data_IF_827529337814
#
_entry.id   IF_827529337814
#
_cell.length_a   1.000
_cell.length_b   1.000
_cell.length_c   1.000
_cell.angle_alpha   90.00
_cell.angle_beta   90.00
_cell.angle_gamma   90.00
#
_symmetry.space_group_name_H-M   'P 1'
#
loop_
_entity.id
_entity.type
_entity.pdbx_description
1 polymer ?
#
# COMPACT_ATOMS: atom_id res chain seq x y z
N UNK A 1 17.26 -3.80 7.30
CA UNK A 1 17.80 -2.86 6.59
C UNK A 1 16.52 -1.49 6.61
N UNK A 2 16.69 -0.54 7.20
CA UNK A 2 15.54 0.56 6.42
C UNK A 2 15.55 0.91 5.42
N UNK A 3 14.28 0.94 4.39
CA UNK A 3 14.53 1.62 3.28
C UNK A 3 14.56 2.83 2.74
N UNK A 4 16.05 2.93 2.17
CA UNK A 4 16.38 4.65 1.65
C UNK A 4 15.47 5.22 1.24
N UNK A 5 13.97 6.08 1.45
CA UNK A 5 12.86 6.73 0.81
C UNK A 5 14.21 7.72 0.21
N UNK A 6 14.25 7.78 -1.05
CA UNK A 6 15.15 8.78 -1.52
C UNK A 6 14.36 9.94 -1.21
N UNK A 7 14.82 10.78 -0.15
CA UNK A 7 14.77 12.22 0.41
C UNK A 7 15.50 13.31 -0.98
N UNK A 8 15.24 12.70 -1.50
CA UNK A 8 16.16 14.19 -2.51
C UNK A 8 15.42 15.09 -2.62
N UNK A 9 14.16 14.58 -3.36
CA UNK A 9 12.83 16.01 -3.38
C UNK A 9 12.77 16.84 -2.54
N UNK A 10 12.27 16.17 -1.34
CA UNK A 10 12.15 16.67 0.51
C UNK A 10 13.30 17.86 0.77
N UNK A 11 14.92 17.17 0.91
CA UNK A 11 15.54 17.91 1.22
C UNK A 11 15.70 19.30 0.21
N UNK A 12 15.17 19.03 -1.32
CA UNK A 12 15.21 20.40 -2.28
C UNK A 12 14.10 21.78 -1.27
N UNK A 13 13.22 21.36 -0.86
CA UNK A 13 12.04 22.15 -1.29
C UNK A 13 11.86 22.30 0.64
N UNK A 14 12.52 21.74 1.08
CA UNK A 14 12.02 21.54 3.01
C UNK A 14 10.75 20.59 3.43
N UNK A 15 10.83 20.30 4.38
CA UNK A 15 9.56 19.87 5.00
C UNK A 15 8.16 20.09 4.98
N UNK A 16 8.31 21.73 5.25
CA UNK A 16 7.08 22.33 5.11
C UNK A 16 6.66 22.32 3.59
N UNK A 17 7.24 21.91 2.35
CA UNK A 17 6.15 21.60 1.04
C UNK A 17 5.74 20.76 1.46
N UNK A 18 5.67 19.43 1.98
CA UNK A 18 4.99 18.30 1.98
C UNK A 18 3.30 18.88 2.86
N UNK A 19 2.49 18.10 1.92
CA UNK A 19 0.94 18.70 1.92
C UNK A 19 0.17 17.84 2.41
N UNK A 20 0.56 16.13 2.14
CA UNK A 20 -0.42 15.13 2.23
C UNK A 20 1.07 14.05 3.29
N UNK A 21 0.57 12.92 3.90
CA UNK A 21 1.07 11.92 4.51
C UNK A 21 -0.18 10.75 4.68
N UNK A 22 0.31 10.04 3.52
CA UNK A 22 -0.84 9.16 3.58
C UNK A 22 0.16 7.59 3.45
N UNK A 23 -0.51 7.08 4.17
CA UNK A 23 -0.70 5.16 4.53
C UNK A 23 -1.72 4.18 3.96
N UNK A 24 -1.46 3.11 4.19
CA UNK A 24 -2.84 1.53 3.91
C UNK A 24 -3.07 1.53 4.68
N UNK A 25 -2.88 1.29 5.47
CA UNK A 25 -3.24 1.11 7.32
C UNK A 25 -2.73 1.14 8.45
N UNK A 26 -3.26 0.47 9.97
CA UNK A 26 -2.81 1.15 11.10
C UNK A 26 -1.88 -0.23 11.41
N UNK A 27 -0.41 -0.17 11.06
CA UNK A 27 0.77 -1.01 11.23
C UNK A 27 1.84 -0.03 11.29
N UNK A 28 2.60 -0.24 12.29
CA UNK A 28 3.82 0.26 12.80
C UNK A 28 5.03 0.65 11.82
N UNK A 29 4.94 -0.19 10.76
CA UNK A 29 6.01 0.65 9.58
C UNK A 29 5.29 1.46 8.22
N UNK A 30 4.15 1.26 8.73
CA UNK A 30 3.27 2.24 7.72
C UNK A 30 3.21 3.50 8.29
N UNK A 31 2.45 3.75 9.77
CA UNK A 31 2.15 4.68 9.86
C UNK A 31 2.74 5.14 11.52
N UNK A 32 3.55 4.22 11.86
CA UNK A 32 4.07 4.49 13.31
C UNK A 32 5.16 5.78 13.45
N UNK A 33 5.39 6.44 12.22
CA UNK A 33 6.12 7.77 12.65
C UNK A 33 5.60 8.94 12.13
N UNK A 34 3.78 8.93 12.05
CA UNK A 34 3.44 9.39 11.24
C UNK A 34 3.23 11.28 12.26
N UNK A 35 3.28 11.25 13.88
CA UNK A 35 3.36 12.15 14.76
C UNK A 35 4.59 13.01 14.06
N UNK A 36 5.58 12.22 14.79
CA UNK A 36 7.00 12.82 14.12
C UNK A 36 7.18 13.84 12.66
N UNK A 37 6.43 12.81 11.49
CA UNK A 37 6.23 13.89 10.70
C UNK A 37 5.75 14.59 10.39
N UNK A 38 4.33 14.57 10.79
CA UNK A 38 3.50 16.15 11.25
C UNK A 38 4.29 16.96 11.87
N UNK A 39 5.44 16.59 12.75
CA UNK A 39 5.61 17.49 13.57
C UNK A 39 6.79 18.46 12.86
N UNK A 40 7.73 18.02 12.23
CA UNK A 40 8.73 18.60 11.04
C UNK A 40 7.50 18.99 9.77
N UNK A 41 6.60 18.76 9.45
CA UNK A 41 5.75 18.97 8.04
C UNK A 41 4.77 19.42 8.92
N UNK A 42 4.78 21.10 9.50
CA UNK A 42 3.63 21.72 10.06
C UNK A 42 2.51 21.45 9.18
N UNK A 43 2.39 21.53 8.07
CA UNK A 43 1.67 22.39 6.99
C UNK A 43 0.80 20.79 6.34
N UNK A 44 1.45 19.41 6.73
CA UNK A 44 0.80 18.26 6.42
C UNK A 44 -0.32 17.65 7.13
N UNK A 45 -1.40 17.38 6.27
CA UNK A 45 -2.50 16.34 6.68
C UNK A 45 -2.23 14.88 6.43
N UNK A 46 -2.51 14.21 7.34
CA UNK A 46 -2.13 12.80 7.16
C UNK A 46 -3.99 12.41 6.26
N UNK A 47 -3.60 11.37 4.96
CA UNK A 47 -4.83 11.03 4.19
C UNK A 47 -4.89 9.38 4.79
N UNK A 48 -6.02 8.84 5.32
CA UNK A 48 -6.52 7.42 5.68
C UNK A 48 -7.67 6.95 5.25
N UNK A 49 -8.18 5.53 4.82
CA UNK A 49 -9.57 5.19 5.13
C UNK A 49 -10.44 5.69 6.19
N UNK A 50 -11.66 6.31 6.35
CA UNK A 50 -12.10 6.51 7.54
C UNK A 50 -12.53 5.47 8.61
N UNK A 51 -12.33 4.30 8.45
CA UNK A 51 -11.63 3.16 9.92
C UNK A 51 -10.78 3.94 10.23
N UNK A 52 -10.13 3.54 9.34
CA UNK A 52 -8.20 4.15 10.02
C UNK A 52 -7.94 5.65 11.12
N UNK A 53 -8.66 6.50 9.97
CA UNK A 53 -8.99 7.64 11.33
C UNK A 53 -9.65 7.55 12.27
N UNK A 54 -11.18 7.10 12.58
CA UNK A 54 -12.12 6.82 13.40
C UNK A 54 -11.74 6.29 14.37
N UNK A 55 -10.78 4.99 13.91
CA UNK A 55 -10.60 3.58 15.24
C UNK A 55 -8.94 3.91 15.86
N UNK A 56 -8.15 4.25 14.64
CA UNK A 56 -6.77 4.37 15.61
C UNK A 56 -5.56 5.90 15.58
N UNK A 57 -6.14 6.54 14.10
CA UNK A 57 -5.09 7.77 13.41
C UNK A 57 -5.47 8.64 14.29
N UNK A 58 -6.19 9.40 14.39
CA UNK A 58 -6.84 10.40 15.47
C UNK A 58 -6.67 10.43 17.01
N UNK A 59 -6.41 9.09 17.71
CA UNK A 59 -6.68 8.99 19.23
C UNK A 59 -5.16 8.91 19.46
N UNK A 60 -4.45 7.76 18.21
CA UNK A 60 -3.29 7.21 18.87
C UNK A 60 -1.98 7.70 18.16
N UNK A 61 -2.15 8.18 16.89
CA UNK A 61 -0.97 8.42 15.93
C UNK A 61 -0.82 9.53 15.51
N UNK A 62 -1.80 10.48 15.17
CA UNK A 62 -1.53 11.24 14.75
C UNK A 62 -1.41 12.37 15.65
N UNK A 63 -0.63 13.58 15.60
CA UNK A 63 -0.29 15.28 16.03
C UNK A 63 -2.02 16.02 15.73
N UNK A 64 -2.29 16.08 14.67
CA UNK A 64 -3.41 16.33 14.33
C UNK A 64 -4.36 15.68 13.29
N UNK A 65 -5.44 15.80 13.51
CA UNK A 65 -6.80 15.24 13.00
C UNK A 65 -6.39 15.04 11.63
N UNK A 66 -6.55 13.48 10.93
CA UNK A 66 -6.38 13.24 9.65
C UNK A 66 -8.50 13.42 8.64
N UNK A 67 -7.35 13.83 7.49
CA UNK A 67 -8.56 13.22 6.46
C UNK A 67 -8.68 12.15 6.00
N UNK A 68 -10.32 12.15 6.47
CA UNK A 68 -10.62 10.19 5.66
C UNK A 68 -10.93 10.53 4.25
N UNK A 69 -10.74 9.88 3.53
CA UNK A 69 -11.08 9.44 1.92
C UNK A 69 -11.96 8.53 1.66
N UNK A 70 -12.90 8.99 0.75
CA UNK A 70 -14.14 7.86 0.54
C UNK A 70 -13.32 7.19 -0.38
N UNK A 71 -14.33 6.07 -0.49
CA UNK A 71 -14.25 4.77 -1.39
C UNK A 71 -14.27 5.68 -3.31
N UNK A 72 -13.07 5.31 -3.76
CA UNK A 72 -12.68 6.21 -5.28
C UNK A 72 -12.59 7.47 -5.24
N UNK A 73 -12.78 8.37 -3.96
CA UNK A 73 -12.10 9.38 -4.37
C UNK A 73 -11.26 10.24 -5.07
N UNK A 74 -10.83 11.07 -5.41
CA UNK A 74 -9.89 11.51 -5.80
C UNK A 74 -9.53 13.40 -5.62
N UNK A 75 -8.18 12.98 -5.41
CA UNK A 75 -7.16 14.20 -4.70
C UNK A 75 -5.88 14.86 -5.77
N UNK A 76 -6.34 15.76 -5.95
CA UNK A 76 -5.32 16.59 -6.79
C UNK A 76 -3.88 17.16 -5.72
N UNK A 77 -2.89 16.67 -5.97
CA UNK A 77 -1.35 17.01 -5.14
C UNK A 77 -0.27 17.65 -6.12
N UNK A 78 -0.29 19.40 -6.56
CA UNK A 78 0.01 19.54 -7.73
C UNK A 78 -0.15 18.91 -8.41
N UNK A 79 0.95 18.58 -9.68
CA UNK A 79 0.06 17.83 -11.09
C UNK A 79 -0.07 16.42 -11.07
N UNK A 80 0.21 15.70 -9.57
CA UNK A 80 -0.38 14.78 -9.74
C UNK A 80 -1.73 14.59 -8.92
N UNK A 81 -2.24 13.05 -9.63
CA UNK A 81 -3.98 13.02 -9.23
C UNK A 81 -3.91 11.71 -8.82
N UNK A 82 -4.71 11.77 -7.45
CA UNK A 82 -4.40 10.37 -6.94
C UNK A 82 -6.13 9.49 -6.79
N UNK A 83 -6.35 8.58 -7.31
CA UNK A 83 -7.70 7.92 -6.75
C UNK A 83 -7.51 7.19 -5.23
N UNK A 84 -8.21 7.34 -4.13
CA UNK A 84 -8.20 6.22 -3.25
C UNK A 84 -9.22 5.21 -3.47
N UNK A 85 -8.70 4.19 -3.04
CA UNK A 85 -9.39 2.53 -2.83
C UNK A 85 -9.35 1.94 -1.64
N UNK A 86 -10.69 1.97 -1.03
CA UNK A 86 -10.69 1.19 -0.17
C UNK A 86 -10.68 -0.51 -0.43
N UNK A 87 -9.69 -1.34 0.41
CA UNK A 87 -9.61 -2.01 0.22
C UNK A 87 -9.45 -3.48 1.46
N UNK A 88 -10.76 -3.55 1.97
CA UNK A 88 -10.32 -4.27 3.82
C UNK A 88 -10.26 -5.34 2.95
N UNK A 89 -8.55 -6.25 4.32
CA UNK A 89 -8.25 -6.92 4.10
C UNK A 89 -7.84 -7.56 2.68
N UNK A 90 -6.96 -6.31 2.02
CA UNK A 90 -6.24 -6.49 1.47
C UNK A 90 -5.09 -5.68 1.03
N UNK A 91 -3.88 -5.82 1.56
CA UNK A 91 -3.90 -6.47 1.35
C UNK A 91 -3.94 -7.21 3.16
N UNK A 92 -3.97 -7.05 3.72
CA UNK A 92 -4.31 -7.16 5.39
C UNK A 92 -5.41 -5.67 6.43
N UNK A 93 -5.72 -6.42 7.26
CA UNK A 93 -6.20 -5.02 7.61
C UNK A 93 -7.69 -4.63 7.82
N UNK A 94 -8.32 -4.21 8.22
CA UNK A 94 -10.13 -4.38 7.79
C UNK A 94 -10.34 -2.60 7.64
N UNK A 95 -8.86 -1.88 7.62
CA UNK A 95 -8.96 -0.14 7.38
C UNK A 95 -8.23 0.00 5.89
N UNK A 96 -7.27 -1.04 5.44
CA UNK A 96 -6.53 -0.77 4.12
C UNK A 96 -7.21 -0.45 3.40
N UNK A 97 -6.29 0.40 2.50
CA UNK A 97 -6.34 1.34 1.23
C UNK A 97 -5.47 1.11 0.49
N UNK A 98 -5.68 1.74 -0.77
CA UNK A 98 -4.41 1.79 -1.85
C UNK A 98 -4.36 3.02 -2.53
N UNK A 99 -3.27 3.76 -2.94
CA UNK A 99 -3.65 5.16 -3.78
C UNK A 99 -3.37 5.02 -5.44
N UNK A 100 -4.23 5.14 -6.14
CA UNK A 100 -3.15 5.09 -7.29
C UNK A 100 -3.10 6.29 -8.20
N UNK A 101 -2.31 6.65 -9.16
CA UNK A 101 -1.46 8.02 -8.70
C UNK A 101 -2.06 7.71 -10.91
N UNK A 102 -3.15 8.37 -11.22
CA UNK A 102 -4.00 8.02 -12.82
C UNK A 102 -2.75 8.87 -13.31
N UNK A 103 -1.84 9.97 -13.46
CA UNK A 103 -1.23 10.40 -14.27
C UNK A 103 -0.43 9.22 -14.97
N UNK A 104 0.24 8.52 -14.25
CA UNK A 104 1.41 7.76 -14.43
C UNK A 104 1.18 6.45 -15.04
N UNK A 105 0.07 5.89 -13.96
CA UNK A 105 -0.92 4.48 -13.65
C UNK A 105 -0.04 3.76 -13.15
N UNK A 106 0.33 4.88 -11.74
CA UNK A 106 1.05 3.80 -10.64
C UNK A 106 0.10 3.49 -9.14
N UNK A 107 0.10 2.41 -9.07
CA UNK A 107 -0.20 1.52 -8.15
C UNK A 107 0.59 1.90 -6.72
N UNK A 108 0.16 2.43 -5.82
CA UNK A 108 0.94 2.49 -4.46
C UNK A 108 0.29 1.44 -3.97
N UNK A 109 0.25 0.08 -3.21
CA UNK A 109 -0.21 -0.83 -3.28
C UNK A 109 0.34 -1.61 -1.68
N UNK A 110 1.21 -0.91 -1.15
CA UNK A 110 1.32 -1.35 0.19
C UNK A 110 2.15 -2.35 0.13
N UNK A 111 2.07 -3.79 1.15
CA UNK A 111 2.35 -5.47 1.26
C UNK A 111 1.83 -6.04 0.33
N UNK A 112 1.00 -5.53 -0.50
CA UNK A 112 0.73 -6.69 -1.59
C UNK A 112 2.19 -6.44 -2.75
N UNK A 113 1.78 -7.48 -3.05
CA UNK A 113 3.18 -7.83 -3.72
C UNK A 113 4.70 -7.84 -3.06
N UNK A 114 4.12 -8.05 -1.71
CA UNK A 114 5.47 -7.77 -0.52
C UNK A 114 6.47 -9.06 -1.11
N UNK A 115 7.82 -9.18 -1.23
CA UNK A 115 9.27 -9.83 -1.37
C UNK A 115 10.23 -9.77 -0.29
N UNK A 116 10.78 -11.11 0.01
CA UNK A 116 11.60 -11.08 0.99
C UNK A 116 12.88 -10.85 0.27
N UNK A 117 13.82 -10.19 1.07
CA UNK A 117 15.44 -10.67 1.08
C UNK A 117 16.13 -9.40 0.17
N UNK A 118 17.31 -9.12 -0.19
CA UNK A 118 17.40 -8.14 -0.81
C UNK A 118 16.74 -8.54 -2.37
N UNK A 119 16.55 -7.55 -3.13
CA UNK A 119 15.87 -7.67 -4.52
C UNK A 119 16.39 -6.23 -4.81
N UNK A 120 16.40 -6.44 -6.39
CA UNK A 120 16.41 -5.40 -7.13
C UNK A 120 15.30 -3.80 -7.30
N UNK A 121 15.95 -3.06 -7.25
CA UNK A 121 14.82 -1.79 -6.70
C UNK A 121 13.86 -1.57 -7.69
N UNK A 122 13.46 -2.39 -8.99
CA UNK A 122 12.95 -2.03 -10.27
C UNK A 122 12.64 -3.14 -11.17
N UNK A 123 11.87 -4.07 -11.04
CA UNK A 123 11.62 -5.30 -12.19
C UNK A 123 11.01 -5.13 -12.73
N UNK A 124 10.75 -6.07 -14.24
CA UNK A 124 9.61 -6.48 -15.19
C UNK A 124 8.90 -7.53 -15.32
N UNK A 125 9.66 -8.51 -14.09
CA UNK A 125 8.91 -9.88 -14.17
C UNK A 125 9.37 -10.36 -12.83
N UNK A 126 8.61 -11.54 -12.18
CA UNK A 126 8.95 -12.12 -11.44
C UNK A 126 7.79 -11.82 -9.74
N UNK A 127 7.39 -10.43 -10.01
CA UNK A 127 6.56 -10.16 -9.02
C UNK A 127 6.00 -11.35 -7.97
N UNK A 128 5.21 -11.84 -9.07
CA UNK A 128 4.11 -12.27 -8.51
C UNK A 128 4.32 -14.06 -7.82
N UNK A 129 5.47 -14.91 -8.52
CA UNK A 129 6.52 -15.65 -8.38
C UNK A 129 7.11 -15.44 -6.63
N UNK A 130 7.90 -13.95 -6.66
CA UNK A 130 8.18 -13.97 -5.63
C UNK A 130 6.98 -13.46 -4.42
N UNK A 131 5.99 -13.25 -4.80
CA UNK A 131 5.17 -12.89 -3.52
C UNK A 131 4.53 -14.19 -3.13
N UNK A 132 4.74 -15.39 -4.00
CA UNK A 132 3.54 -16.46 -3.65
C UNK A 132 4.74 -17.36 -2.94
N UNK A 133 6.15 -17.47 -3.39
CA UNK A 133 7.27 -17.94 -2.63
C UNK A 133 7.32 -17.06 -0.86
N UNK A 134 7.34 -16.15 -1.24
CA UNK A 134 6.88 -15.46 0.39
C UNK A 134 6.14 -15.66 1.28
N UNK A 135 4.54 -15.71 0.83
CA UNK A 135 3.21 -16.31 1.41
C UNK A 135 3.36 -17.83 1.78
N UNK A 136 4.02 -18.65 0.95
CA UNK A 136 3.99 -20.59 1.50
C UNK A 136 4.86 -19.97 2.42
N UNK A 137 6.12 -19.37 2.54
CA UNK A 137 7.06 -19.31 4.09
C UNK A 137 6.21 -19.06 5.06
N UNK A 138 5.68 -18.08 5.21
CA UNK A 138 5.08 -17.39 5.93
C UNK A 138 3.99 -18.29 6.60
N UNK A 139 2.93 -18.74 5.51
CA UNK A 139 2.71 -20.10 6.39
C UNK A 139 3.32 -21.24 7.12
N UNK A 140 4.84 -21.15 7.31
CA UNK A 140 5.08 -22.23 8.02
C UNK A 140 5.59 -22.01 9.35
N UNK A 141 5.28 -20.35 9.81
CA UNK A 141 5.91 -19.48 10.73
C UNK A 141 5.36 -18.81 11.73
N UNK A 142 5.14 -17.76 12.06
CA UNK A 142 4.74 -17.23 13.23
C UNK A 142 4.07 -15.72 11.84
N UNK A 143 4.17 -15.75 11.01
CA UNK A 143 3.28 -15.10 10.28
C UNK A 143 1.87 -16.03 9.15
N UNK A 144 2.04 -17.02 9.45
CA UNK A 144 1.14 -18.29 8.87
C UNK A 144 -0.44 -17.38 8.88
N UNK A 145 -0.85 -16.29 9.61
CA UNK A 145 -1.83 -15.46 9.10
C UNK A 145 -1.83 -14.01 8.95
N UNK A 146 -0.57 -13.78 8.53
CA UNK A 146 -0.65 -12.07 7.86
C UNK A 146 -1.23 -11.65 7.02
N UNK A 147 -2.04 -12.87 6.01
CA UNK A 147 -2.82 -12.41 5.32
C UNK A 147 -3.94 -13.06 4.94
N UNK A 148 -5.35 -12.50 5.13
CA UNK A 148 -6.16 -13.16 4.93
C UNK A 148 -7.24 -13.46 3.28
N UNK A 149 -7.38 -14.45 3.53
CA UNK A 149 -8.19 -14.59 2.01
C UNK A 149 -9.76 -14.70 2.56
N UNK A 150 -10.79 -13.77 2.36
CA UNK A 150 -12.22 -13.37 2.59
C UNK A 150 -12.84 -13.66 0.75
N UNK A 151 -14.10 -13.88 1.16
CA UNK A 151 -15.69 -13.49 0.38
C UNK A 151 -15.16 -12.21 -0.59
N UNK A 152 -14.75 -11.71 -0.21
CA UNK A 152 -14.07 -10.25 -0.95
C UNK A 152 -13.08 -10.22 -1.80
N UNK A 153 -11.84 -10.92 -1.44
CA UNK A 153 -10.47 -10.74 -1.75
C UNK A 153 -10.40 -10.29 -3.21
N UNK A 154 -11.02 -11.78 -4.07
CA UNK A 154 -11.15 -11.76 -5.39
C UNK A 154 -11.75 -10.25 -6.32
N UNK A 155 -13.04 -9.94 -5.76
CA UNK A 155 -13.66 -8.78 -6.28
C UNK A 155 -12.38 -7.74 -6.08
N UNK A 156 -11.80 -7.26 -4.56
CA UNK A 156 -11.04 -6.12 -4.29
C UNK A 156 -10.30 -6.30 -5.72
N UNK A 157 -9.48 -7.11 -5.69
CA UNK A 157 -7.95 -7.01 -6.59
C UNK A 157 -8.60 -7.00 -8.30
N UNK A 158 -9.83 -7.45 -8.42
CA UNK A 158 -10.22 -7.13 -9.69
C UNK A 158 -10.28 -5.61 -9.93
N UNK A 159 -11.29 -5.01 -8.71
CA UNK A 159 -11.05 -3.74 -8.86
C UNK A 159 -9.80 -3.19 -8.97
N UNK A 160 -8.97 -3.41 -8.49
CA UNK A 160 -7.25 -2.71 -8.30
C UNK A 160 -6.71 -3.40 -10.35
N UNK A 161 -7.10 -3.90 -10.56
CA UNK A 161 -6.65 -4.61 -11.57
C UNK A 161 -7.23 -3.64 -13.34
N UNK A 162 -8.76 -3.47 -12.93
CA UNK A 162 -9.30 -2.75 -14.15
C UNK A 162 -8.88 -1.33 -14.30
N UNK A 163 -8.17 -0.72 -13.04
CA UNK A 163 -7.42 0.49 -12.58
C UNK A 163 -6.10 0.64 -14.45
N UNK A 164 -5.90 -0.86 -14.68
CA UNK A 164 -4.26 -1.41 -15.50
C UNK A 164 -3.33 -0.49 -15.70
N UNK A 165 -2.94 -0.83 -13.81
CA UNK A 165 -1.86 -0.12 -13.86
C UNK A 165 -0.43 -0.39 -14.34
N UNK A 166 0.27 0.51 -14.36
CA UNK A 166 1.85 0.42 -15.63
C UNK A 166 2.72 0.32 -14.84
N UNK A 167 2.92 0.65 -13.13
CA UNK A 167 3.73 0.49 -12.36
C UNK A 167 2.70 -0.11 -11.20
N UNK A 168 3.49 -0.60 -10.29
CA UNK A 168 2.86 -1.79 -9.22
C UNK A 168 3.84 -1.08 -8.28
N UNK A 169 4.11 -0.20 -7.07
CA UNK A 169 4.99 0.08 -5.85
C UNK A 169 4.62 -0.53 -4.81
N UNK A 170 4.96 -1.61 -4.22
CA UNK A 170 5.09 -2.30 -2.90
C UNK A 170 5.43 -1.34 -2.14
N UNK A 171 5.61 -1.66 -0.65
CA UNK A 171 6.33 -0.94 0.39
C UNK A 171 7.47 -1.78 0.35
N UNK A 172 7.61 -3.50 0.30
CA UNK A 172 8.98 -4.79 0.28
C UNK A 172 8.85 -5.29 -0.34
N UNK A 173 10.07 -4.97 -1.01
CA UNK A 173 10.43 -5.43 -2.45
C UNK A 173 10.70 -4.42 -3.98
N UNK A 174 10.78 -5.39 -5.10
CA UNK A 174 10.57 -4.64 -6.03
C UNK A 174 9.32 -3.87 -6.51
N UNK A 175 9.39 -2.59 -6.98
CA UNK A 175 8.73 -1.96 -8.01
C UNK A 175 8.45 -2.43 -9.55
N UNK A 176 7.56 -2.96 -9.80
CA UNK A 176 7.22 -3.75 -10.73
C UNK A 176 6.60 -2.60 -11.60
N UNK A 177 7.35 -3.10 -13.11
CA UNK A 177 7.05 -1.86 -13.95
C UNK A 177 6.64 -3.22 -15.61
N UNK A 178 4.96 -2.79 -15.98
CA UNK A 178 4.82 -3.65 -16.94
C UNK A 178 3.17 -4.01 -16.82
N UNK A 179 2.36 -4.88 -17.43
CA UNK A 179 1.07 -5.72 -17.19
C UNK A 179 0.80 -5.79 -15.79
N UNK A 180 0.52 -4.30 -15.13
CA UNK A 180 -0.18 -4.51 -13.67
C UNK A 180 -1.65 -5.48 -13.72
N UNK A 181 -2.10 -4.71 -14.74
CA UNK A 181 -3.60 -6.13 -15.04
C UNK A 181 -3.44 -7.50 -14.86
N UNK A 182 -2.39 -7.76 -15.80
CA UNK A 182 -2.22 -9.28 -15.66
C UNK A 182 -1.48 -9.55 -14.15
N UNK A 183 -0.64 -9.24 -13.34
CA UNK A 183 0.03 -9.33 -12.62
C UNK A 183 -0.85 -9.50 -11.03
N UNK A 184 -1.86 -8.26 -11.31
CA UNK A 184 -2.81 -8.39 -10.39
C UNK A 184 -3.68 -10.08 -10.43
N UNK A 185 -4.19 -10.31 -11.51
CA UNK A 185 -4.68 -11.13 -11.49
C UNK A 185 -4.39 -12.68 -11.24
N UNK A 186 -3.03 -12.91 -11.54
CA UNK A 186 -1.88 -14.10 -11.39
C UNK A 186 -1.85 -13.31 -9.75
N UNK A 187 -1.88 -13.03 -9.17
CA UNK A 187 -1.22 -12.63 -8.04
C UNK A 187 -2.90 -12.96 -6.99
N UNK A 188 -4.43 -12.81 -8.02
CA UNK A 188 -5.10 -12.93 -7.12
C UNK A 188 -5.22 -14.77 -6.78
N UNK A 189 -4.98 -15.42 -8.56
CA UNK A 189 -4.68 -16.93 -8.14
C UNK A 189 -4.04 -17.38 -7.62
N UNK A 190 -2.58 -16.75 -6.99
CA UNK A 190 -1.42 -17.39 -6.41
C UNK A 190 -2.34 -16.95 -4.63
N UNK A 191 -2.90 -16.06 -3.97
CA UNK A 191 -3.36 -15.92 -2.98
C UNK A 191 -4.58 -17.15 -2.60
N UNK A 192 -5.43 -17.07 -3.62
CA UNK A 192 -6.42 -18.45 -3.91
C UNK A 192 -5.55 -19.46 -3.25
N UNK A 193 -4.78 -20.00 -4.29
CA UNK A 193 -4.03 -21.55 -4.45
C UNK A 193 -3.25 -21.61 -3.00
N UNK A 194 -2.95 -20.49 -2.38
CA UNK A 194 -2.17 -20.96 -0.94
C UNK A 194 -2.93 -20.51 0.25
N UNK A 195 -4.31 -19.66 0.36
CA UNK A 195 -4.84 -19.19 1.19
C UNK A 195 -5.85 -20.06 1.29
N UNK A 196 -6.85 -19.86 0.10
CA UNK A 196 -7.89 -20.73 0.30
C UNK A 196 -7.99 -22.32 0.56
N UNK A 197 -7.19 -22.84 0.48
CA UNK A 197 -7.00 -24.45 0.03
C UNK A 197 -6.65 -25.02 1.92
N UNK A 198 -6.48 -23.54 2.73
CA UNK A 198 -6.17 -24.43 4.20
C UNK A 198 -7.12 -24.49 5.14
N UNK A 199 -8.33 -24.93 4.64
CA UNK A 199 -9.73 -24.98 5.33
C UNK A 199 -10.00 -26.23 5.21
#
# INVERSE_FOLDING_TARGET
MRPKISCDIVFKKGFRSIRWIGFSHFEADECGALREWQRIASDATAICSIVSKMVSVDDVVAERPARALEDGEVFVTGKFSFKFLQTPHVPHAWDAGHLFEENSGTLLCSDLFHQNGDVEAVTNSGIVSRFKEMLIEYQKGPFANYLPYTTKTKQILGRLADLKPKTIAPMHGSTYVGDGESAIYDLAQAMKDVLAGSG
#
